data_IF_556190732899
#
_entry.id   IF_556190732899
#
_cell.length_a   1.000
_cell.length_b   1.000
_cell.length_c   1.000
_cell.angle_alpha   90.00
_cell.angle_beta   90.00
_cell.angle_gamma   90.00
#
_symmetry.space_group_name_H-M   'P 1'
#
loop_
_entity.id
_entity.type
_entity.pdbx_description
1 polymer ?
#
# COMPACT_ATOMS: atom_id res chain seq x y z
N UNK A 1 -8.14 -13.28 15.92
CA UNK A 1 -8.75 -12.38 16.36
C UNK A 1 -8.21 -10.63 16.22
N UNK A 2 -7.10 -10.38 17.18
CA UNK A 2 -6.71 -9.50 17.11
C UNK A 2 -5.70 -8.96 15.75
N UNK A 3 -4.92 -9.77 15.45
CA UNK A 3 -4.31 -9.61 14.05
C UNK A 3 -5.68 -9.33 13.08
N UNK A 4 -7.05 -9.63 12.78
CA UNK A 4 -8.01 -9.36 11.76
C UNK A 4 -8.45 -8.24 11.94
N UNK A 5 -8.51 -7.69 13.33
CA UNK A 5 -9.52 -6.46 13.83
C UNK A 5 -7.97 -5.06 13.04
N UNK A 6 -6.90 -5.48 13.40
CA UNK A 6 -5.51 -4.34 12.85
C UNK A 6 -5.31 -4.40 11.41
N UNK A 7 -6.23 -5.60 10.84
CA UNK A 7 -5.69 -5.45 9.58
C UNK A 7 -6.89 -4.94 8.37
N UNK A 8 -8.19 -4.09 8.96
CA UNK A 8 -8.86 -2.92 8.73
C UNK A 8 -8.53 -1.39 8.52
N UNK A 9 -7.89 -1.26 9.76
CA UNK A 9 -7.35 0.39 9.51
C UNK A 9 -6.34 0.30 8.77
N UNK A 10 -5.22 -0.70 9.00
CA UNK A 10 -4.25 -0.93 7.70
C UNK A 10 -4.43 -0.63 6.68
N UNK A 11 -5.16 -1.55 5.99
CA UNK A 11 -6.00 -1.75 4.59
C UNK A 11 -6.18 -0.25 4.21
N UNK A 12 -7.44 -0.09 4.81
CA UNK A 12 -7.73 1.70 4.64
C UNK A 12 -6.72 2.77 4.24
N UNK A 13 -5.48 2.36 5.18
CA UNK A 13 -4.24 3.48 5.30
C UNK A 13 -3.45 3.57 4.15
N UNK A 14 -3.17 2.02 3.63
CA UNK A 14 -2.39 1.56 2.62
C UNK A 14 -3.38 1.60 0.87
N UNK A 15 -4.15 1.78 0.99
CA UNK A 15 -5.43 1.95 0.46
C UNK A 15 -5.22 3.69 -0.19
N UNK A 16 -5.35 4.46 0.49
CA UNK A 16 -5.22 6.13 0.56
C UNK A 16 -3.53 6.46 0.17
N UNK A 17 -2.80 5.67 0.50
CA UNK A 17 -1.29 5.42 0.45
C UNK A 17 -1.02 5.61 -1.18
N UNK A 18 -1.72 4.27 -1.97
CA UNK A 18 -1.87 3.74 -3.15
C UNK A 18 -2.51 4.96 -3.82
N UNK A 19 -3.26 5.47 -3.61
CA UNK A 19 -4.18 6.49 -4.24
C UNK A 19 -5.23 6.03 -4.82
N UNK A 20 -5.96 4.48 -4.09
CA UNK A 20 -6.98 3.98 -4.54
C UNK A 20 -7.89 3.98 -3.88
N UNK A 21 -9.25 3.64 -4.16
CA UNK A 21 -10.63 3.74 -3.68
C UNK A 21 -10.11 2.56 -1.70
N UNK A 22 -10.57 2.91 -0.74
CA UNK A 22 -10.42 2.34 0.35
C UNK A 22 -11.02 1.23 0.34
N UNK A 23 -12.11 0.72 -0.18
CA UNK A 23 -12.92 -0.40 -0.62
C UNK A 23 -11.56 -1.47 -1.18
N UNK A 24 -10.84 -1.04 -2.10
CA UNK A 24 -9.46 -1.88 -2.61
C UNK A 24 -8.63 -2.36 -2.05
N UNK A 25 -8.53 -1.73 -1.14
CA UNK A 25 -7.55 -1.79 0.01
C UNK A 25 -8.12 -3.49 1.29
N UNK A 26 -9.52 -3.24 1.35
CA UNK A 26 -10.09 -4.35 1.81
C UNK A 26 -10.02 -6.28 0.93
N UNK A 27 -10.76 -5.32 -0.11
CA UNK A 27 -10.44 -6.56 -1.36
C UNK A 27 -9.11 -7.06 -1.36
N UNK A 28 -7.96 -6.51 -1.66
CA UNK A 28 -6.61 -6.80 -1.63
C UNK A 28 -7.00 -7.87 -0.22
N UNK A 29 -6.64 -7.26 0.74
CA UNK A 29 -6.96 -8.20 1.96
C UNK A 29 -7.56 -9.30 2.41
N UNK A 30 -8.77 -9.38 1.70
CA UNK A 30 -10.09 -10.68 2.15
C UNK A 30 -9.05 -11.83 0.91
N UNK A 31 -9.00 -10.99 0.00
CA UNK A 31 -8.64 -12.29 -1.32
C UNK A 31 -7.28 -12.69 -0.99
N UNK A 32 -6.50 -12.06 -0.51
CA UNK A 32 -4.30 -12.16 -0.36
C UNK A 32 -4.84 -13.67 0.87
N UNK A 33 -5.91 -13.54 2.13
CA UNK A 33 -5.71 -14.70 2.79
C UNK A 33 -6.34 -16.02 2.07
N UNK A 34 -7.85 -15.57 1.28
CA UNK A 34 -8.05 -16.65 0.62
C UNK A 34 -7.34 -17.11 -0.43
N UNK A 35 -6.19 -16.74 -0.86
CA UNK A 35 -5.00 -16.84 -1.76
C UNK A 35 -4.28 -18.09 -0.92
N UNK A 36 -3.92 -17.39 0.15
CA UNK A 36 -2.65 -17.94 1.10
C UNK A 36 -3.35 -19.55 2.22
N UNK A 37 -4.78 -19.20 1.98
CA UNK A 37 -5.17 -20.49 2.77
C UNK A 37 -5.38 -22.11 1.92
N UNK A 38 -4.90 -21.63 0.29
CA UNK A 38 -4.90 -22.66 -0.60
C UNK A 38 -3.30 -23.08 -0.92
N UNK A 39 -2.64 -21.78 -0.78
CA UNK A 39 -1.42 -22.15 -1.43
C UNK A 39 -0.15 -21.74 -0.35
N UNK A 40 -0.81 -21.14 1.05
CA UNK A 40 0.42 -21.14 2.03
C UNK A 40 1.21 -22.34 2.68
N UNK A 41 2.25 -22.21 2.57
CA UNK A 41 3.11 -22.94 3.16
C UNK A 41 3.46 -22.77 4.74
N UNK A 42 3.58 -21.68 5.45
CA UNK A 42 3.74 -21.78 6.76
C UNK A 42 2.36 -21.27 7.47
N UNK A 43 1.97 -21.49 8.58
CA UNK A 43 0.36 -21.10 9.42
C UNK A 43 1.04 -19.76 10.52
N UNK A 44 2.01 -19.01 10.48
CA UNK A 44 2.06 -17.69 11.42
C UNK A 44 2.81 -16.83 10.07
N UNK A 45 2.48 -16.52 9.20
CA UNK A 45 2.69 -15.50 8.65
C UNK A 45 1.19 -14.99 7.89
N UNK A 46 1.14 -13.47 8.96
CA UNK A 46 0.54 -12.20 8.36
C UNK A 46 0.23 -12.05 7.05
N UNK A 47 -0.48 -12.42 6.44
CA UNK A 47 -0.42 -11.58 4.58
C UNK A 47 -1.91 -11.16 4.55
N UNK A 48 -1.14 -9.78 4.29
CA UNK A 48 -2.08 -8.58 4.16
C UNK A 48 -1.32 -7.26 3.04
N UNK A 49 -2.05 -6.29 2.58
CA UNK A 49 -1.55 -5.35 1.81
C UNK A 49 -0.57 -4.43 2.68
N UNK A 50 0.59 -4.68 2.54
CA UNK A 50 1.75 -4.18 2.86
C UNK A 50 1.73 -2.71 2.28
N UNK A 51 2.83 -1.75 3.04
CA UNK A 51 3.39 -0.43 2.72
C UNK A 51 4.05 -0.17 1.62
N UNK A 52 4.92 -1.34 1.17
CA UNK A 52 5.87 -1.41 0.15
C UNK A 52 5.14 -1.52 -1.20
N UNK A 53 4.24 -2.55 -1.09
CA UNK A 53 2.97 -2.76 -1.96
C UNK A 53 2.08 -1.76 -2.38
N UNK A 54 1.65 -1.10 -1.42
CA UNK A 54 1.08 0.24 -1.54
C UNK A 54 1.97 1.58 -2.29
N UNK A 55 2.71 1.92 -2.20
CA UNK A 55 3.78 2.61 -2.70
C UNK A 55 4.39 2.20 -3.92
N UNK A 56 4.71 0.86 -4.49
CA UNK A 56 5.35 0.39 -5.71
C UNK A 56 3.87 0.61 -6.27
N UNK A 57 2.30 0.22 -6.04
CA UNK A 57 1.54 0.16 -7.20
C UNK A 57 1.13 1.77 -7.01
N UNK A 58 1.39 2.74 -7.00
CA UNK A 58 1.36 4.10 -6.72
C UNK A 58 1.56 4.52 -7.87
N UNK A 59 3.51 3.93 -7.29
CA UNK A 59 4.45 4.60 -9.00
C UNK A 59 4.18 3.82 -9.93
N UNK A 60 3.93 2.92 -9.83
CA UNK A 60 3.23 2.09 -11.45
C UNK A 60 2.39 2.88 -12.00
N UNK A 61 1.09 3.42 -11.16
CA UNK A 61 -0.35 3.57 -10.99
C UNK A 61 -0.75 4.85 -12.39
N UNK A 62 0.57 6.13 -12.05
CA UNK A 62 0.46 7.15 -12.57
C UNK A 62 -0.39 7.60 -13.53
N UNK A 63 -2.09 7.42 -12.69
CA UNK A 63 -3.35 7.83 -13.07
C UNK A 63 -4.19 6.99 -13.90
N UNK A 64 -3.34 5.82 -14.44
CA UNK A 64 -4.28 4.55 -14.95
C UNK A 64 -5.14 4.36 -14.07
N UNK A 65 -6.32 3.55 -14.51
CA UNK A 65 -7.47 2.70 -13.87
C UNK A 65 -6.98 2.22 -12.29
N UNK A 66 -7.76 2.03 -11.80
CA UNK A 66 -7.83 0.30 -10.65
C UNK A 66 -7.61 -0.63 -11.06
N UNK A 67 -7.85 -0.85 -12.31
CA UNK A 67 -7.92 -1.62 -13.04
C UNK A 67 -6.14 -2.36 -13.57
N UNK A 68 -5.27 -1.25 -13.65
CA UNK A 68 -4.06 -1.60 -13.65
C UNK A 68 -3.45 -2.06 -12.32
N UNK A 69 -3.97 -1.70 -11.20
CA UNK A 69 -3.45 -1.95 -9.90
C UNK A 69 -3.83 -3.72 -9.87
N UNK A 70 -4.91 -4.07 -9.97
CA UNK A 70 -5.67 -5.79 -9.95
C UNK A 70 -4.41 -6.17 -11.08
N UNK A 71 -4.10 -5.81 -12.68
CA UNK A 71 -3.07 -6.35 -13.14
C UNK A 71 -1.90 -7.01 -12.39
N UNK A 72 -0.93 -5.40 -11.65
CA UNK A 72 -0.04 -5.65 -11.03
C UNK A 72 -0.12 -7.00 -9.89
N UNK A 73 -0.98 -6.64 -9.19
CA UNK A 73 -1.07 -7.64 -8.38
C UNK A 73 -1.29 -9.16 -8.94
N UNK A 74 -1.50 -9.25 -10.30
CA UNK A 74 -1.40 -10.72 -10.83
C UNK A 74 -0.01 -11.20 -10.97
N UNK A 75 0.82 -10.03 -11.53
CA UNK A 75 2.46 -10.44 -12.15
C UNK A 75 2.83 -11.67 -11.10
N UNK A 76 3.38 -12.32 -12.03
CA UNK A 76 4.76 -13.43 -11.00
C UNK A 76 5.48 -12.52 -9.97
N UNK A 77 5.74 -12.50 -8.95
CA UNK A 77 6.36 -12.41 -8.16
C UNK A 77 7.82 -13.05 -8.14
N UNK A 78 8.84 -12.25 -7.63
CA UNK A 78 10.20 -13.05 -7.86
C UNK A 78 10.45 -13.76 -7.00
N UNK A 79 11.26 -15.07 -7.75
CA UNK A 79 11.32 -15.85 -7.06
C UNK A 79 12.17 -15.96 -5.91
N UNK A 80 11.72 -16.71 -4.95
CA UNK A 80 11.94 -16.45 -3.16
C UNK A 80 13.57 -16.65 -3.11
N UNK A 81 14.27 -16.96 -3.81
CA UNK A 81 16.02 -17.25 -4.19
C UNK A 81 16.35 -15.68 -4.25
N UNK A 82 15.67 -15.09 -5.40
CA UNK A 82 16.44 -13.67 -5.43
C UNK A 82 16.71 -12.67 -4.05
N UNK A 83 14.98 -13.11 -3.45
CA UNK A 83 14.49 -11.85 -1.95
C UNK A 83 16.12 -12.21 -0.74
N UNK A 84 16.73 -13.70 -1.13
CA UNK A 84 17.49 -14.41 0.25
C UNK A 84 18.87 -13.38 -0.81
N UNK A 85 18.83 -12.80 -1.55
CA UNK A 85 20.12 -11.60 -2.05
C UNK A 85 19.52 -10.34 -1.55
N UNK A 86 18.96 -9.95 -1.12
CA UNK A 86 18.65 -8.88 -0.77
C UNK A 86 19.34 -8.47 0.99
N UNK A 87 19.76 -7.90 1.37
CA UNK A 87 20.67 -7.33 2.36
C UNK A 87 19.92 -6.88 3.49
N UNK A 88 19.58 -6.99 4.76
CA UNK A 88 18.99 -6.90 5.66
C UNK A 88 19.19 -5.28 6.63
N UNK A 89 20.86 -4.82 5.87
CA UNK A 89 20.53 -3.20 5.94
C UNK A 89 19.45 -2.46 4.66
N UNK A 90 19.60 -3.09 3.16
CA UNK A 90 18.64 -2.63 1.94
C UNK A 90 17.19 -2.75 2.63
N UNK A 91 16.79 -3.66 3.40
CA UNK A 91 15.21 -4.11 3.46
C UNK A 91 14.57 -3.22 5.03
N UNK A 92 15.75 -3.23 5.86
CA UNK A 92 15.07 -2.07 6.40
C UNK A 92 15.54 -0.47 6.41
N UNK A 93 16.77 0.01 5.19
CA UNK A 93 16.46 1.31 5.06
C UNK A 93 15.31 1.63 3.94
N UNK A 94 14.44 0.36 2.95
CA UNK A 94 13.45 0.60 2.17
C UNK A 94 12.83 1.04 2.96
N UNK A 95 12.06 -0.08 4.23
CA UNK A 95 11.13 0.42 4.88
C UNK A 95 11.08 1.25 5.77
N UNK A 96 12.36 1.92 6.40
CA UNK A 96 12.37 3.50 7.03
C UNK A 96 11.82 4.14 6.08
N UNK A 97 12.14 4.20 5.36
CA UNK A 97 11.87 5.21 4.15
C UNK A 97 10.12 5.36 3.53
N UNK A 98 9.86 4.04 3.59
CA UNK A 98 8.15 3.46 3.72
C UNK A 98 7.38 4.06 4.84
N UNK A 99 7.94 4.02 6.02
CA UNK A 99 7.33 4.80 6.95
C UNK A 99 7.42 5.82 7.24
N UNK A 100 8.29 6.62 6.46
CA UNK A 100 8.36 8.46 6.56
C UNK A 100 7.37 8.95 5.36
N UNK A 101 7.31 8.11 4.62
CA UNK A 101 6.57 8.44 3.40
C UNK A 101 5.05 8.11 4.12
N UNK A 102 4.51 6.95 4.80
CA UNK A 102 3.52 7.16 5.47
C UNK A 102 2.99 7.70 6.24
N UNK A 103 4.17 7.93 7.68
CA UNK A 103 3.69 9.29 8.50
C UNK A 103 3.37 10.68 7.55
N UNK A 104 4.33 10.63 6.78
CA UNK A 104 4.06 12.19 6.00
C UNK A 104 2.69 12.23 5.58
N UNK A 105 2.17 10.80 4.94
CA UNK A 105 0.59 11.07 4.21
C UNK A 105 -0.29 10.69 5.02
N UNK A 106 -0.19 10.37 6.07
CA UNK A 106 -1.36 10.28 6.99
C UNK A 106 -1.47 11.92 7.92
N UNK A 107 -0.53 12.07 8.17
CA UNK A 107 -0.34 13.31 8.99
C UNK A 107 -1.31 14.58 7.87
N UNK A 108 -1.49 14.84 6.60
CA UNK A 108 -2.73 15.31 6.25
C UNK A 108 -3.70 15.17 6.57
N UNK A 109 -4.14 13.60 6.43
CA UNK A 109 -5.68 13.32 7.20
C UNK A 109 -5.92 13.52 8.65
N UNK A 110 -4.87 13.52 9.51
CA UNK A 110 -4.61 14.29 11.01
C UNK A 110 -5.13 15.70 10.91
N UNK A 111 -4.50 16.48 9.99
CA UNK A 111 -4.74 17.79 10.49
C UNK A 111 -6.31 18.32 9.46
N UNK A 112 -6.89 17.22 8.84
CA UNK A 112 -8.24 17.53 8.49
C UNK A 112 -8.50 17.87 7.32
N UNK A 113 -6.88 18.50 6.37
CA UNK A 113 -7.26 18.80 5.63
C UNK A 113 -7.72 18.00 3.91
N UNK A 114 -9.15 17.40 4.19
CA UNK A 114 -9.57 17.19 3.03
C UNK A 114 -9.44 17.93 1.80
N UNK A 115 -8.09 17.13 0.51
CA UNK A 115 -7.86 17.38 -0.52
C UNK A 115 -8.29 16.28 -1.09
N UNK A 116 -9.36 16.44 -2.38
CA UNK A 116 -9.67 14.95 -3.21
C UNK A 116 -8.51 15.46 -4.24
N UNK A 117 -7.59 14.13 -4.14
CA UNK A 117 -7.02 13.41 -5.10
C UNK A 117 -6.14 14.31 -6.36
N UNK A 118 -5.95 15.74 -6.15
CA UNK A 118 -5.21 16.73 -7.03
C UNK A 118 -3.93 17.34 -6.61
N UNK A 119 -3.02 17.24 -7.60
CA UNK A 119 -1.52 18.08 -7.01
C UNK A 119 -1.36 18.92 -6.06
N UNK A 120 -0.21 18.67 -5.21
CA UNK A 120 0.55 19.69 -4.47
C UNK A 120 0.02 21.19 -5.32
N UNK A 121 0.61 20.98 -7.16
CA UNK A 121 0.81 22.58 -7.32
C UNK A 121 -0.07 22.87 -7.83
N UNK A 122 -1.58 22.61 -7.43
CA UNK A 122 -2.83 23.83 -7.70
C UNK A 122 -3.26 24.38 -6.27
N UNK A 123 -2.87 24.14 -5.63
CA UNK A 123 -2.89 24.54 -3.86
C UNK A 123 -2.39 26.39 -4.13
N UNK A 124 -0.97 26.20 -4.64
CA UNK A 124 -0.63 27.84 -5.46
C UNK A 124 -1.77 28.98 -6.04
N UNK A 125 -2.37 28.00 -6.20
CA UNK A 125 -3.15 29.07 -8.13
C UNK A 125 -4.20 29.10 -7.25
N UNK A 126 -5.15 29.11 -5.85
CA UNK A 126 -6.12 29.15 -5.53
C UNK A 126 -5.94 30.34 -4.18
N UNK A 127 -4.90 30.96 -3.79
CA UNK A 127 -4.65 31.65 -2.61
C UNK A 127 -3.92 33.46 -3.23
N UNK A 128 -4.38 33.58 -4.60
CA UNK A 128 -4.05 35.01 -5.26
C UNK A 128 -5.54 35.63 -6.23
N UNK A 129 -6.29 34.77 -5.47
CA UNK A 129 -7.60 36.28 -5.68
C UNK A 129 -8.58 36.56 -4.13
#
# INVERSE_FOLDING_TARGET
>A
ITVGLTVIPQAIAYAGVAGLPPQYGLYSSFMACFVYTVFGSVKDSAIGPTAIAAILTRENLHGLGPEFAVLLAFLPSVPGFLIDFISGPVSVGFTSAAAIIIATTQVKDILGLSFPGGKFLQVKHHFDL
#
